data_IF_657075103126
#
_entry.id   IF_657075103126
#
_cell.length_a   1.000
_cell.length_b   1.000
_cell.length_c   1.000
_cell.angle_alpha   90.00
_cell.angle_beta   90.00
_cell.angle_gamma   90.00
#
_symmetry.space_group_name_H-M   'P 1'
#
loop_
_entity.id
_entity.type
_entity.pdbx_description
1 polymer ?
#
# COMPACT_ATOMS: atom_id res chain seq x y z
N UNK A 1 -33.47 -4.00 -47.66
CA UNK A 1 -32.30 -2.78 -47.08
C UNK A 1 -32.50 -2.76 -45.71
N UNK A 2 -31.39 -3.83 -45.45
CA UNK A 2 -30.81 -3.76 -43.40
C UNK A 2 -29.96 -2.73 -43.18
N UNK A 3 -30.87 -1.82 -42.53
CA UNK A 3 -29.74 -0.58 -41.88
C UNK A 3 -29.28 -1.61 -40.30
N UNK A 4 -28.14 -1.86 -40.24
CA UNK A 4 -27.75 -2.19 -38.91
C UNK A 4 -27.32 -0.85 -38.15
N UNK A 5 -27.89 -1.07 -37.32
CA UNK A 5 -27.67 -0.17 -36.02
C UNK A 5 -26.74 -0.02 -35.33
N UNK A 6 -25.31 0.67 -35.24
CA UNK A 6 -24.03 0.00 -34.38
C UNK A 6 -24.83 1.04 -33.34
N UNK A 7 -25.01 0.31 -31.97
CA UNK A 7 -24.77 0.79 -30.85
C UNK A 7 -23.07 0.68 -30.52
N UNK A 8 -22.83 1.95 -30.44
CA UNK A 8 -21.55 2.45 -29.77
C UNK A 8 -21.48 2.41 -28.10
N UNK A 9 -21.03 1.65 -27.64
CA UNK A 9 -21.06 1.81 -26.24
C UNK A 9 -19.72 2.44 -25.79
N UNK A 10 -20.52 3.59 -25.15
CA UNK A 10 -19.48 4.27 -24.48
C UNK A 10 -18.62 3.60 -23.18
N UNK A 11 -17.54 2.98 -23.44
CA UNK A 11 -16.84 2.58 -21.98
C UNK A 11 -16.76 3.26 -21.41
N UNK A 12 -17.72 4.06 -20.29
CA UNK A 12 -17.31 5.07 -19.46
C UNK A 12 -15.73 4.44 -18.78
N UNK A 13 -14.75 5.26 -18.59
CA UNK A 13 -13.84 5.41 -17.74
C UNK A 13 -14.15 5.74 -16.23
N UNK A 14 -14.09 4.60 -15.29
CA UNK A 14 -14.62 5.12 -14.37
C UNK A 14 -13.03 5.45 -13.46
N UNK A 15 -13.18 6.97 -13.42
CA UNK A 15 -12.05 7.66 -13.04
C UNK A 15 -12.19 7.04 -11.28
N UNK A 16 -11.70 6.33 -11.04
CA UNK A 16 -11.57 5.76 -9.84
C UNK A 16 -10.43 7.16 -9.13
N UNK A 17 -11.42 7.89 -8.44
CA UNK A 17 -10.54 8.67 -7.60
C UNK A 17 -10.09 8.36 -6.59
N UNK A 18 -8.86 8.41 -6.16
CA UNK A 18 -8.15 7.96 -4.76
C UNK A 18 -9.19 8.05 -3.12
N UNK A 19 -9.00 7.10 -2.89
CA UNK A 19 -10.38 6.88 -2.26
C UNK A 19 -10.39 7.55 -0.87
N UNK A 20 -11.91 7.73 -0.42
CA UNK A 20 -12.29 8.42 0.99
C UNK A 20 -11.13 7.55 2.27
N UNK A 21 -10.41 8.45 3.33
CA UNK A 21 -10.09 7.70 4.37
C UNK A 21 -11.00 7.19 5.13
N UNK A 22 -11.24 5.64 5.49
CA UNK A 22 -11.97 5.42 6.17
C UNK A 22 -12.09 5.48 7.51
N UNK A 23 -13.38 5.74 8.32
CA UNK A 23 -13.25 5.79 9.34
C UNK A 23 -11.89 5.55 10.98
N UNK A 24 -12.26 3.96 10.41
CA UNK A 24 -11.46 3.59 11.44
C UNK A 24 -9.40 4.20 10.96
N UNK A 25 -9.09 4.09 9.78
CA UNK A 25 -7.96 4.73 9.44
C UNK A 25 -7.46 6.33 9.66
N UNK A 26 -8.77 6.97 9.34
CA UNK A 26 -9.02 8.23 10.00
C UNK A 26 -8.35 8.53 11.22
N UNK A 27 -9.38 7.61 12.31
CA UNK A 27 -9.10 7.96 14.03
C UNK A 27 -7.83 7.07 14.06
N UNK A 28 -7.07 6.46 13.21
CA UNK A 28 -5.37 5.99 13.67
C UNK A 28 -4.92 7.19 13.52
N UNK A 29 -5.30 7.44 12.26
CA UNK A 29 -4.23 8.43 11.93
C UNK A 29 -4.24 10.04 12.56
N UNK A 30 -5.21 10.11 13.34
CA UNK A 30 -5.45 11.29 14.15
C UNK A 30 -4.95 10.94 15.77
N UNK A 31 -5.21 9.50 16.10
CA UNK A 31 -4.63 9.39 17.44
C UNK A 31 -2.87 8.93 17.04
N UNK A 32 -2.34 8.98 15.96
CA UNK A 32 -0.89 8.94 16.12
C UNK A 32 -0.39 10.23 15.79
N UNK A 33 -1.10 11.71 15.09
CA UNK A 33 -1.00 12.88 15.73
C UNK A 33 -0.85 13.13 16.88
N UNK A 34 -2.31 12.92 17.61
CA UNK A 34 -1.95 13.01 18.74
C UNK A 34 -0.94 12.58 20.14
N UNK A 35 -0.45 11.44 19.52
CA UNK A 35 0.28 10.76 20.91
C UNK A 35 1.33 11.68 20.72
N UNK A 36 2.09 11.91 19.48
CA UNK A 36 3.37 12.41 18.99
C UNK A 36 4.43 11.51 18.89
N UNK A 37 5.26 10.95 19.22
CA UNK A 37 6.53 10.02 18.76
C UNK A 37 6.00 8.91 19.30
N UNK A 38 6.49 7.60 18.13
CA UNK A 38 6.24 6.04 18.69
C UNK A 38 6.74 5.95 20.22
N UNK A 39 6.03 5.10 21.04
CA UNK A 39 6.45 4.40 22.39
C UNK A 39 7.45 3.13 22.25
N UNK A 40 7.06 2.54 21.52
CA UNK A 40 7.72 0.99 20.56
C UNK A 40 8.70 2.00 19.10
N UNK A 41 9.42 2.27 19.50
CA UNK A 41 10.42 1.82 18.22
C UNK A 41 11.46 0.52 18.03
N UNK A 42 11.06 0.47 16.67
CA UNK A 42 11.67 -0.58 16.41
C UNK A 42 13.17 -0.59 15.40
N UNK A 43 13.29 0.70 15.37
CA UNK A 43 14.44 1.14 14.40
C UNK A 43 14.55 2.41 14.56
N UNK A 44 15.32 3.54 14.56
CA UNK A 44 15.54 4.81 14.49
C UNK A 44 16.50 5.75 14.31
N UNK A 45 16.50 6.87 14.12
CA UNK A 45 17.53 7.70 13.32
C UNK A 45 17.83 8.26 12.01
N UNK A 46 16.21 7.97 11.57
CA UNK A 46 16.60 8.37 10.02
C UNK A 46 16.22 9.81 9.80
N UNK A 47 16.09 10.02 8.43
CA UNK A 47 15.92 11.47 7.59
C UNK A 47 14.57 11.40 6.97
N UNK A 48 13.09 12.15 6.97
CA UNK A 48 12.19 12.32 6.09
C UNK A 48 13.36 12.96 5.18
N UNK A 49 13.90 14.44 5.07
CA UNK A 49 14.47 14.99 4.17
C UNK A 49 16.55 15.22 4.28
N UNK A 50 16.74 15.93 3.37
CA UNK A 50 17.95 15.73 3.32
C UNK A 50 18.84 16.70 3.96
N UNK A 51 18.18 17.95 4.52
CA UNK A 51 18.00 19.26 5.55
C UNK A 51 17.51 18.67 7.02
N UNK A 52 16.71 17.64 6.72
CA UNK A 52 16.16 17.51 8.55
C UNK A 52 16.79 16.66 9.58
N UNK A 53 16.45 16.67 10.68
CA UNK A 53 16.61 15.98 11.37
C UNK A 53 16.16 14.50 11.63
N UNK A 54 17.06 13.40 12.18
CA UNK A 54 16.83 11.99 11.89
C UNK A 54 16.07 11.68 13.39
N UNK A 55 15.02 12.26 12.83
CA UNK A 55 13.76 11.82 14.44
C UNK A 55 12.56 10.63 13.47
N UNK A 56 12.85 10.18 12.87
CA UNK A 56 12.25 9.48 12.05
C UNK A 56 12.49 8.14 12.19
N UNK A 57 10.95 7.21 12.67
CA UNK A 57 11.17 5.79 13.12
C UNK A 57 10.51 4.45 12.48
N UNK A 58 10.73 3.25 12.53
CA UNK A 58 9.66 2.43 12.01
C UNK A 58 9.20 2.33 13.89
N UNK A 59 7.98 2.32 13.73
CA UNK A 59 6.90 2.31 15.00
C UNK A 59 6.25 0.92 14.79
N UNK A 60 6.41 0.33 16.13
CA UNK A 60 5.73 -0.81 16.34
C UNK A 60 4.80 -0.82 17.54
N UNK A 61 4.26 0.09 17.91
CA UNK A 61 2.87 0.37 18.93
C UNK A 61 1.75 -0.13 18.51
N UNK A 62 1.53 -1.00 17.35
CA UNK A 62 0.11 -1.32 17.21
C UNK A 62 0.65 -3.03 16.47
N UNK A 63 1.87 -3.60 16.72
CA UNK A 63 2.00 -4.99 16.14
C UNK A 63 1.49 -5.72 17.16
N UNK A 64 1.13 -5.42 18.34
CA UNK A 64 0.20 -6.42 19.10
C UNK A 64 -1.47 -6.38 18.81
N UNK A 65 -1.88 -5.11 18.91
CA UNK A 65 -3.26 -5.36 18.62
C UNK A 65 -4.30 -5.18 17.06
N UNK A 66 -2.76 -4.19 16.45
CA UNK A 66 -3.76 -4.06 14.91
C UNK A 66 -2.32 -4.98 13.93
N UNK A 67 -1.61 -5.34 14.49
CA UNK A 67 -0.55 -6.41 13.45
C UNK A 67 -0.25 -5.33 12.47
N UNK A 68 0.02 -3.92 12.76
CA UNK A 68 0.37 -3.36 12.01
C UNK A 68 1.98 -2.41 12.50
N UNK A 69 2.90 -1.96 11.42
CA UNK A 69 4.13 -1.20 11.24
C UNK A 69 3.90 0.03 10.77
N UNK A 70 4.11 1.00 10.65
CA UNK A 70 4.57 2.94 10.21
C UNK A 70 5.68 3.39 10.56
N UNK A 71 5.85 4.58 9.47
CA UNK A 71 6.92 5.36 9.56
C UNK A 71 6.56 6.44 10.51
N UNK A 72 6.77 6.98 11.67
CA UNK A 72 6.40 8.40 12.22
C UNK A 72 7.97 9.08 12.84
N UNK A 73 7.48 10.62 12.56
CA UNK A 73 9.03 11.68 13.29
C UNK A 73 8.09 11.96 14.29
N UNK A 74 9.08 12.79 15.29
CA UNK A 74 8.54 13.80 16.00
C UNK A 74 7.41 14.91 16.10
N UNK A 75 6.70 14.68 17.65
CA UNK A 75 5.45 15.84 17.44
C UNK A 75 4.17 14.76 16.37
N UNK A 76 3.71 15.93 15.80
CA UNK A 76 2.24 15.25 14.95
C UNK A 76 3.23 14.95 13.44
N UNK A 77 4.49 14.93 12.88
CA UNK A 77 5.32 14.55 12.00
C UNK A 77 4.94 13.24 11.69
N UNK A 78 4.60 13.00 10.62
CA UNK A 78 4.43 11.63 9.34
C UNK A 78 5.90 11.67 8.61
N UNK A 79 5.95 11.38 7.67
CA UNK A 79 7.27 11.05 6.60
C UNK A 79 6.61 12.22 5.64
N UNK A 80 7.79 12.57 4.55
CA UNK A 80 7.25 13.08 3.33
C UNK A 80 6.85 12.11 2.38
N UNK A 81 6.94 12.38 0.94
CA UNK A 81 7.56 11.60 -0.05
C UNK A 81 8.20 12.17 -1.14
N UNK A 82 8.89 11.54 -1.14
CA UNK A 82 10.18 11.07 -2.17
C UNK A 82 9.57 10.25 -3.30
N UNK A 83 10.33 10.59 -4.78
CA UNK A 83 9.55 10.15 -5.84
C UNK A 83 10.72 9.06 -6.36
N UNK A 84 10.40 7.63 -6.17
CA UNK A 84 11.22 6.53 -6.82
C UNK A 84 10.89 5.87 -8.04
N UNK A 85 11.99 5.73 -8.64
CA UNK A 85 11.92 5.80 -10.26
C UNK A 85 12.68 4.33 -10.51
N UNK A 86 13.10 3.40 -10.07
CA UNK A 86 13.28 2.42 -9.58
C UNK A 86 12.59 1.50 -10.78
N UNK A 87 13.01 0.16 -11.18
CA UNK A 87 12.33 -1.17 -12.06
C UNK A 87 12.17 -0.78 -13.44
N UNK A 88 11.65 -1.05 -14.32
CA UNK A 88 11.48 -1.36 -15.49
C UNK A 88 11.19 0.63 -16.08
N UNK A 89 12.59 0.66 -16.66
CA UNK A 89 13.24 1.75 -17.54
C UNK A 89 12.30 1.79 -18.43
N UNK A 90 11.60 3.33 -18.94
CA UNK A 90 11.05 3.14 -20.41
C UNK A 90 9.89 2.49 -20.81
N UNK A 91 9.35 1.97 -19.60
CA UNK A 91 7.83 1.11 -19.79
C UNK A 91 6.67 1.59 -19.83
N UNK A 92 5.98 0.58 -20.03
CA UNK A 92 4.16 1.08 -20.59
C UNK A 92 4.18 2.48 -19.21
N UNK A 93 3.56 3.53 -19.69
CA UNK A 93 2.93 4.38 -18.59
C UNK A 93 4.39 5.58 -18.51
N UNK A 94 5.36 5.34 -18.99
CA UNK A 94 6.35 6.64 -18.72
C UNK A 94 5.85 7.70 -19.47
N UNK A 95 5.65 8.95 -18.63
CA UNK A 95 5.72 10.05 -19.49
C UNK A 95 7.00 11.01 -19.37
N UNK A 96 7.83 10.31 -19.04
CA UNK A 96 8.89 11.34 -19.47
C UNK A 96 9.41 11.84 -17.70
N UNK A 97 8.63 11.82 -16.65
CA UNK A 97 8.86 12.78 -15.03
C UNK A 97 9.66 11.62 -15.06
N UNK A 98 10.10 10.81 -14.67
CA UNK A 98 11.36 9.66 -14.03
C UNK A 98 12.68 10.74 -14.50
N UNK A 99 12.39 11.07 -15.89
CA UNK A 99 13.68 11.30 -16.34
C UNK A 99 14.51 12.50 -15.96
N UNK A 100 14.15 12.97 -15.17
CA UNK A 100 14.60 14.41 -14.36
C UNK A 100 15.69 13.32 -13.25
N UNK A 101 15.36 12.61 -12.57
CA UNK A 101 16.54 11.40 -11.54
C UNK A 101 17.40 11.09 -11.71
N UNK A 102 18.56 11.36 -11.12
CA UNK A 102 19.60 10.95 -11.20
C UNK A 102 20.50 9.97 -10.59
N UNK A 103 19.39 9.11 -9.77
CA UNK A 103 19.62 8.11 -8.98
C UNK A 103 18.97 7.05 -9.01
N UNK A 104 18.42 6.84 -10.28
CA UNK A 104 17.32 5.70 -10.40
C UNK A 104 18.24 4.76 -10.92
N UNK A 105 17.52 3.48 -10.73
CA UNK A 105 18.08 2.12 -10.94
C UNK A 105 17.00 0.89 -11.95
N UNK A 106 17.51 0.25 -12.87
CA UNK A 106 17.12 -0.20 -13.31
C UNK A 106 16.40 -1.90 -12.75
N UNK A 107 16.25 -2.15 -11.66
CA UNK A 107 15.97 -2.82 -11.02
C UNK A 107 15.14 -2.09 -9.80
N UNK A 108 13.97 -2.80 -9.31
CA UNK A 108 13.48 -2.75 -7.74
C UNK A 108 13.80 -4.09 -7.05
N UNK A 109 14.04 -3.66 -5.75
CA UNK A 109 14.49 -4.60 -4.22
C UNK A 109 13.97 -6.22 -4.75
N UNK A 110 12.81 -6.82 -5.35
CA UNK A 110 12.05 -7.67 -5.55
C UNK A 110 11.96 -8.42 -6.58
N UNK A 111 12.63 -7.42 -7.67
CA UNK A 111 12.82 -7.76 -9.08
C UNK A 111 12.50 -9.67 -9.37
N UNK A 112 13.39 -10.52 -8.60
CA UNK A 112 13.84 -11.55 -8.12
C UNK A 112 11.80 -12.58 -8.39
N UNK A 113 11.52 -11.75 -7.61
CA UNK A 113 9.91 -12.44 -7.21
C UNK A 113 9.23 -12.00 -8.09
N UNK A 114 9.03 -10.53 -8.94
CA UNK A 114 8.54 -10.84 -9.88
C UNK A 114 8.61 -11.63 -10.93
N UNK A 115 9.59 -11.79 -11.49
CA UNK A 115 10.00 -12.62 -12.04
C UNK A 115 9.42 -14.28 -12.07
N UNK A 116 9.18 -14.38 -10.81
CA UNK A 116 9.17 -15.83 -11.22
C UNK A 116 7.19 -15.82 -10.69
N UNK A 117 6.67 -14.89 -10.77
CA UNK A 117 5.34 -15.01 -10.83
C UNK A 117 5.00 -15.53 -12.47
N UNK A 118 6.17 -15.13 -13.66
CA UNK A 118 5.36 -14.92 -14.66
C UNK A 118 4.38 -14.49 -15.17
N UNK A 119 4.08 -12.98 -14.77
CA UNK A 119 3.04 -12.10 -15.12
C UNK A 119 3.14 -11.62 -16.65
N UNK A 120 4.45 -11.83 -17.30
CA UNK A 120 4.71 -10.87 -18.50
C UNK A 120 5.61 -9.39 -18.28
N UNK A 121 5.55 -9.20 -16.85
CA UNK A 121 6.36 -8.08 -16.15
C UNK A 121 7.87 -9.14 -16.33
N UNK A 122 8.61 -7.92 -16.34
CA UNK A 122 10.10 -8.56 -15.45
C UNK A 122 10.62 -8.09 -14.25
N UNK A 123 9.96 -6.76 -14.28
CA UNK A 123 9.91 -6.12 -12.72
C UNK A 123 8.71 -5.19 -12.58
N UNK A 124 8.85 -4.25 -10.93
CA UNK A 124 8.18 -3.16 -10.77
C UNK A 124 8.30 -1.93 -12.10
N UNK A 125 7.20 -1.66 -12.60
CA UNK A 125 6.95 -0.34 -13.48
C UNK A 125 6.98 0.75 -12.37
N UNK A 126 7.63 1.80 -11.75
CA UNK A 126 7.39 3.21 -11.51
C UNK A 126 5.88 3.96 -11.47
N UNK A 127 6.02 3.85 -12.86
CA UNK A 127 4.76 4.46 -13.87
C UNK A 127 3.38 4.12 -13.18
N UNK A 128 3.35 2.52 -13.33
CA UNK A 128 2.35 1.59 -13.48
C UNK A 128 1.72 1.20 -12.00
N UNK A 129 2.91 0.29 -11.42
CA UNK A 129 3.09 0.21 -9.98
C UNK A 129 3.31 0.60 -8.98
N UNK A 130 2.00 1.29 -7.90
CA UNK A 130 1.94 2.14 -6.81
C UNK A 130 3.13 1.19 -5.51
N UNK A 131 3.94 1.33 -5.40
CA UNK A 131 5.28 1.08 -4.27
C UNK A 131 5.65 2.11 -3.62
N UNK A 132 5.59 1.16 -2.28
CA UNK A 132 6.55 2.15 -1.08
C UNK A 132 8.04 1.67 -1.05
N UNK A 133 8.78 2.37 -0.87
CA UNK A 133 10.28 2.45 -0.66
C UNK A 133 10.26 1.87 1.22
N UNK A 134 10.23 0.66 1.96
CA UNK A 134 10.38 0.71 3.03
C UNK A 134 11.13 -0.35 3.65
N UNK A 135 11.99 0.16 4.75
CA UNK A 135 13.58 -0.75 4.98
C UNK A 135 14.16 0.09 4.88
N UNK A 136 15.27 -0.26 5.02
CA UNK A 136 16.71 0.44 4.68
C UNK A 136 17.97 -0.56 5.09
N UNK A 137 18.71 -0.67 3.47
CA UNK A 137 19.81 -1.59 3.67
C UNK A 137 20.68 -0.81 3.89
N UNK A 138 22.16 -1.41 3.51
CA UNK A 138 23.32 -0.63 4.16
C UNK A 138 24.40 -1.76 4.92
N UNK A 139 25.58 -0.88 4.41
CA UNK A 139 27.20 -1.61 4.93
C UNK A 139 27.92 -0.49 5.66
N UNK A 140 27.32 0.90 5.04
CA UNK A 140 28.37 1.40 5.59
C UNK A 140 28.65 2.00 7.05
N UNK A 141 29.56 2.11 7.21
CA UNK A 141 29.71 2.11 9.12
C UNK A 141 28.69 3.78 9.77
N UNK A 142 27.94 2.90 10.29
CA UNK A 142 27.28 3.96 11.12
C UNK A 142 26.07 4.54 10.30
N UNK A 143 25.72 3.94 9.42
CA UNK A 143 24.42 3.76 8.60
C UNK A 143 23.61 3.07 9.21
N UNK A 144 22.07 3.77 9.48
CA UNK A 144 21.22 2.65 10.36
C UNK A 144 20.43 2.19 9.23
N UNK A 145 19.64 0.73 9.45
CA UNK A 145 19.31 -0.25 8.49
C UNK A 145 17.83 -0.62 9.40
N UNK A 146 17.13 -0.75 8.37
CA UNK A 146 15.70 -1.50 9.28
C UNK A 146 15.45 -2.72 7.89
N UNK A 147 15.33 -4.23 8.22
CA UNK A 147 14.82 -5.47 7.93
C UNK A 147 13.12 -5.26 8.15
N UNK A 148 12.48 -5.22 7.32
CA UNK A 148 11.06 -5.20 7.22
C UNK A 148 10.71 -6.99 7.65
N UNK A 149 10.83 -7.52 7.30
CA UNK A 149 10.69 -9.40 6.87
C UNK A 149 11.45 -9.95 8.36
N UNK A 150 11.90 -9.29 9.34
CA UNK A 150 12.31 -9.28 11.05
C UNK A 150 11.32 -9.15 12.22
N UNK A 151 10.21 -8.17 11.78
CA UNK A 151 8.89 -8.04 11.58
C UNK A 151 7.76 -8.87 11.19
N UNK A 152 7.93 -9.37 10.14
CA UNK A 152 6.84 -10.25 9.79
C UNK A 152 6.54 -9.52 8.47
N UNK A 153 6.63 -8.42 8.08
CA UNK A 153 6.09 -8.12 7.01
C UNK A 153 7.35 -8.46 5.47
N UNK A 154 6.45 -9.19 4.33
CA UNK A 154 7.16 -10.19 3.34
C UNK A 154 6.76 -9.07 2.12
N UNK A 155 8.15 -9.63 1.08
CA UNK A 155 8.21 -8.73 -0.14
C UNK A 155 6.95 -8.85 -0.54
N UNK A 156 6.56 -7.68 -1.57
CA UNK A 156 5.24 -7.70 -1.97
C UNK A 156 4.46 -7.17 -1.55
N UNK A 157 3.97 -7.29 -0.15
CA UNK A 157 2.88 -7.38 0.81
C UNK A 157 2.39 -6.14 0.58
N UNK A 158 1.03 -6.01 0.46
CA UNK A 158 0.25 -4.50 0.22
C UNK A 158 0.30 -3.91 1.67
N UNK A 159 0.88 -2.20 0.82
CA UNK A 159 1.00 -1.43 2.09
C UNK A 159 -0.43 -0.39 1.80
N UNK A 160 -0.66 0.39 2.98
CA UNK A 160 -1.47 1.32 3.04
C UNK A 160 -1.12 2.81 2.89
N UNK A 161 -1.15 3.63 2.25
CA UNK A 161 -0.55 5.34 2.46
C UNK A 161 -1.59 6.40 2.59
N UNK A 162 -1.42 7.04 3.29
CA UNK A 162 -2.50 7.94 3.73
C UNK A 162 -1.55 9.50 3.45
N UNK A 163 -2.76 9.92 2.49
CA UNK A 163 -1.78 11.19 1.87
C UNK A 163 -2.96 12.17 0.97
N UNK A 164 -2.75 13.46 1.48
CA UNK A 164 -3.97 14.23 0.71
C UNK A 164 -5.18 14.03 0.96
N UNK A 165 -5.38 13.56 2.37
CA UNK A 165 -6.59 13.01 2.76
C UNK A 165 -7.52 11.85 1.94
N UNK A 166 -6.30 11.42 1.58
CA UNK A 166 -6.93 10.15 0.36
C UNK A 166 -6.43 8.60 1.18
N UNK A 167 -6.48 7.72 0.89
CA UNK A 167 -6.37 5.93 1.07
C UNK A 167 -5.71 5.84 -0.07
N UNK A 168 -4.39 5.17 -0.31
CA UNK A 168 -4.25 4.21 -1.43
C UNK A 168 -3.32 3.35 -1.05
N UNK A 169 -3.83 2.13 -1.65
CA UNK A 169 -2.76 0.36 -1.61
C UNK A 169 -1.85 0.79 -2.77
N UNK A 170 -0.66 0.40 -2.05
CA UNK A 170 0.56 0.05 -2.79
C UNK A 170 0.74 -1.36 -2.48
N UNK A 171 2.45 -1.69 -3.01
CA UNK A 171 2.62 -2.78 -2.61
C UNK A 171 4.28 -2.43 -1.56
N UNK A 172 4.70 -2.93 -1.14
CA UNK A 172 6.05 -3.34 -0.12
C UNK A 172 6.98 -3.25 -1.67
N UNK A 173 7.38 -2.58 -2.50
CA UNK A 173 8.18 -2.46 -3.88
C UNK A 173 9.77 -2.48 -4.28
N UNK A 174 10.01 -1.63 -2.87
CA UNK A 174 11.98 -1.84 -2.82
C UNK A 174 12.61 -1.44 -1.15
N UNK A 175 13.30 -0.98 -0.86
CA UNK A 175 14.17 -0.87 0.36
C UNK A 175 15.14 0.35 0.29
N UNK A 176 15.02 1.43 0.65
CA UNK A 176 16.21 2.56 0.35
C UNK A 176 17.63 1.71 0.72
N UNK A 177 18.76 2.36 -0.24
CA UNK A 177 20.14 1.89 -0.11
C UNK A 177 20.75 2.59 0.99
N UNK A 178 21.92 2.35 0.68
CA UNK A 178 23.19 2.87 1.65
C UNK A 178 24.44 3.87 0.30
N UNK A 179 23.81 4.42 -0.46
CA UNK A 179 23.96 4.49 -1.87
C UNK A 179 24.10 6.58 -1.52
N UNK A 180 23.41 7.06 -0.68
CA UNK A 180 23.30 7.89 -0.18
C UNK A 180 23.97 8.62 0.59
N UNK A 181 23.69 10.13 1.10
CA UNK A 181 24.52 10.49 2.61
C UNK A 181 23.56 10.45 3.26
N UNK A 182 22.65 9.73 3.84
CA UNK A 182 21.71 9.54 4.75
C UNK A 182 21.02 8.45 4.68
N UNK A 183 20.32 7.67 5.87
CA UNK A 183 19.49 6.81 5.39
C UNK A 183 18.05 7.15 5.90
N UNK A 184 17.16 7.47 4.60
CA UNK A 184 15.97 8.00 4.62
C UNK A 184 14.55 6.99 4.66
N UNK A 185 14.03 7.80 4.87
CA UNK A 185 12.21 6.93 4.88
C UNK A 185 11.41 8.31 3.87
N UNK A 186 10.09 7.59 3.94
CA UNK A 186 9.41 8.46 2.94
C UNK A 186 9.47 8.78 1.53
N UNK A 187 9.67 7.68 1.03
CA UNK A 187 9.76 7.36 -0.21
C UNK A 187 8.66 6.18 -1.67
N UNK A 188 8.34 6.34 -2.48
CA UNK A 188 7.77 5.58 -3.15
C UNK A 188 7.66 6.12 -4.36
N UNK A 189 7.04 4.70 -5.50
CA UNK A 189 7.15 5.00 -6.90
C UNK A 189 6.51 6.19 -7.54
N UNK A 190 6.83 6.98 -8.62
CA UNK A 190 6.17 7.97 -9.13
C UNK A 190 4.55 7.45 -9.10
N UNK A 191 3.91 6.60 -9.50
CA UNK A 191 2.71 6.68 -9.63
C UNK A 191 1.80 6.62 -8.21
N UNK A 192 2.82 6.05 -7.24
CA UNK A 192 1.79 6.08 -5.76
C UNK A 192 2.21 8.06 -5.54
N UNK A 193 3.12 8.50 -5.88
CA UNK A 193 3.39 10.61 -5.88
C UNK A 193 2.09 10.47 -6.15
N UNK A 194 1.87 10.89 -7.84
CA UNK A 194 1.22 11.07 -8.69
C UNK A 194 -0.35 11.06 -8.26
N UNK A 195 -0.84 9.97 -7.78
CA UNK A 195 -2.02 9.39 -7.03
C UNK A 195 -2.08 10.14 -5.99
N UNK A 196 -1.37 11.17 -5.06
CA UNK A 196 -1.36 11.59 -3.70
C UNK A 196 -1.42 13.02 -4.13
N UNK A 197 -0.40 13.25 -5.23
CA UNK A 197 -0.86 14.99 -5.14
C UNK A 197 -0.45 15.76 -6.60
N UNK A 198 -0.94 14.48 -7.72
CA UNK A 198 -0.84 14.71 -8.88
C UNK A 198 0.30 14.97 -9.91
N UNK A 199 0.04 15.62 -11.04
CA UNK A 199 1.35 15.13 -12.51
C UNK A 199 2.48 15.92 -11.80
N UNK A 200 2.65 17.28 -10.88
CA UNK A 200 3.62 18.13 -10.95
C UNK A 200 4.58 17.05 -9.76
N UNK A 201 4.45 15.78 -9.72
CA UNK A 201 5.56 15.11 -9.13
C UNK A 201 6.42 14.08 -9.80
N UNK A 202 8.25 14.28 -10.07
CA UNK A 202 8.76 13.90 -11.67
C UNK A 202 9.96 13.62 -10.52
N UNK A 203 10.56 12.74 -10.69
CA UNK A 203 11.85 12.47 -10.14
C UNK A 203 12.77 12.79 -9.16
N UNK A 204 12.97 14.06 -9.44
CA UNK A 204 13.21 15.39 -8.60
C UNK A 204 12.11 16.40 -7.65
N UNK A 205 11.06 15.81 -7.35
CA UNK A 205 9.69 16.69 -7.43
C UNK A 205 8.93 16.12 -6.35
N UNK A 206 9.08 15.83 -5.06
CA UNK A 206 8.48 14.79 -4.68
C UNK A 206 7.63 15.87 -3.49
N UNK A 207 6.98 15.28 -2.17
CA UNK A 207 6.48 16.31 -1.24
C UNK A 207 7.06 16.57 -0.20
N UNK A 208 7.61 17.72 0.42
CA UNK A 208 8.81 17.66 1.13
C UNK A 208 7.51 18.13 2.79
N UNK A 209 6.45 17.80 2.66
CA UNK A 209 5.52 18.05 4.19
C UNK A 209 5.10 16.78 4.86
N UNK A 210 6.02 16.46 5.69
CA UNK A 210 5.94 15.50 6.93
C UNK A 210 4.32 15.13 7.30
N UNK A 211 3.47 14.70 6.20
CA UNK A 211 2.15 14.17 6.64
C UNK A 211 1.63 13.40 6.10
N UNK A 212 2.50 12.25 5.71
CA UNK A 212 2.10 11.09 4.70
C UNK A 212 2.64 9.70 5.83
N UNK A 213 1.07 9.25 6.21
CA UNK A 213 1.41 7.84 6.63
C UNK A 213 1.34 6.76 5.90
N UNK A 214 3.09 5.67 5.99
CA UNK A 214 2.69 4.29 5.51
C UNK A 214 2.56 3.56 6.19
N UNK A 215 1.92 2.41 5.95
CA UNK A 215 1.09 1.00 7.02
C UNK A 215 1.49 0.34 6.29
N UNK A 216 2.74 -0.73 6.90
CA UNK A 216 3.19 -1.92 6.58
C UNK A 216 2.29 -2.96 7.60
N UNK A 217 1.86 -4.12 6.78
CA UNK A 217 0.70 -4.95 7.90
C UNK A 217 1.93 -6.33 7.31
N UNK A 218 2.26 -6.82 8.63
CA UNK A 218 2.53 -8.43 8.64
C UNK A 218 1.78 -9.47 8.63
N UNK A 219 2.44 -10.05 8.25
CA UNK A 219 1.99 -11.71 7.83
C UNK A 219 1.21 -12.15 6.31
N UNK A 220 1.84 -13.00 5.96
CA UNK A 220 1.49 -13.82 4.40
C UNK A 220 0.61 -13.03 4.23
N UNK A 221 -0.73 -13.32 4.87
CA UNK A 221 -2.12 -12.58 4.39
C UNK A 221 -1.95 -11.51 3.34
N UNK A 222 -1.12 -10.96 3.77
CA UNK A 222 -1.01 -9.20 3.36
C UNK A 222 -0.22 -9.25 1.78
N UNK A 223 0.53 -10.92 1.47
CA UNK A 223 0.67 -10.66 0.20
C UNK A 223 -0.13 -10.95 -1.23
N UNK A 224 -0.62 -10.27 -1.64
CA UNK A 224 -1.03 -10.47 -2.91
C UNK A 224 -1.03 -11.88 -3.58
N UNK A 225 0.78 -12.27 -3.61
CA UNK A 225 1.10 -12.96 -4.33
C UNK A 225 0.77 -12.89 -6.32
N UNK A 226 1.25 -14.36 -6.97
CA UNK A 226 1.42 -14.49 -8.15
C UNK A 226 -0.24 -14.16 -8.73
N UNK A 227 -1.22 -14.46 -8.27
CA UNK A 227 -3.15 -14.21 -8.80
C UNK A 227 -3.82 -13.60 -8.23
N UNK A 228 -2.86 -12.76 -7.02
CA UNK A 228 -3.49 -12.04 -5.96
C UNK A 228 -3.42 -10.20 -6.99
N UNK A 229 -2.61 -10.07 -7.33
CA UNK A 229 -2.78 -8.73 -8.68
C UNK A 229 -2.77 -8.78 -9.86
N UNK A 230 -3.10 -7.98 -10.08
CA UNK A 230 -2.80 -7.90 -11.93
C UNK A 230 -1.33 -7.27 -12.07
N UNK A 231 -0.12 -8.05 -11.93
CA UNK A 231 1.11 -7.44 -12.24
C UNK A 231 1.12 -7.27 -13.59
N UNK A 232 0.55 -7.58 -14.70
CA UNK A 232 0.13 -6.96 -15.95
C UNK A 232 -0.70 -5.54 -16.24
N UNK A 233 -0.88 -5.31 -15.14
CA UNK A 233 -1.58 -3.90 -15.63
C UNK A 233 -0.76 -2.83 -16.18
N UNK A 234 -1.81 -2.28 -16.89
CA UNK A 234 -1.23 -1.17 -17.74
C UNK A 234 -1.26 0.65 -17.16
N UNK A 235 -1.47 0.76 -16.32
CA UNK A 235 -1.95 2.57 -15.36
C UNK A 235 -1.69 1.64 -13.98
N UNK A 236 -2.12 2.72 -13.23
CA UNK A 236 -1.71 2.63 -11.52
C UNK A 236 -3.22 1.85 -11.06
N UNK A 237 -4.56 2.97 -11.67
CA UNK A 237 -5.67 2.41 -11.53
C UNK A 237 -6.10 1.08 -11.41
N UNK A 238 -5.53 0.52 -12.31
CA UNK A 238 -5.65 -0.96 -12.71
C UNK A 238 -4.78 -1.71 -11.78
N UNK A 239 -3.64 -1.88 -11.19
CA UNK A 239 -2.95 -2.31 -10.28
C UNK A 239 -3.85 -1.93 -8.86
N UNK A 240 -3.66 -0.71 -8.55
CA UNK A 240 -4.27 -0.32 -7.23
C UNK A 240 -5.66 -0.99 -7.80
N UNK A 241 -6.57 -0.92 -7.93
CA UNK A 241 -7.89 -1.54 -7.93
C UNK A 241 -7.70 -3.82 -7.77
N UNK A 242 -6.76 -3.90 -8.36
CA UNK A 242 -6.36 -5.05 -8.35
C UNK A 242 -6.21 -5.64 -6.98
N UNK A 243 -5.28 -4.90 -6.21
CA UNK A 243 -5.15 -5.09 -4.73
C UNK A 243 -6.11 -4.45 -3.86
N UNK A 244 -7.17 -3.95 -4.23
CA UNK A 244 -7.96 -3.11 -3.40
C UNK A 244 -8.87 -4.15 -2.61
N UNK A 245 -9.58 -4.95 -2.74
CA UNK A 245 -9.94 -5.95 -1.98
C UNK A 245 -9.42 -6.54 -0.47
N UNK A 246 -7.92 -6.80 -0.81
CA UNK A 246 -6.94 -7.31 -0.02
C UNK A 246 -6.56 -6.35 0.48
N UNK A 247 -6.36 -4.74 0.37
CA UNK A 247 -6.28 -3.63 1.23
C UNK A 247 -7.12 -3.22 2.31
N UNK A 248 -8.59 -3.31 1.60
CA UNK A 248 -9.97 -2.94 2.59
C UNK A 248 -9.55 -4.19 3.49
N UNK A 249 -9.66 -5.65 2.87
CA UNK A 249 -9.39 -6.65 4.39
C UNK A 249 -8.55 -6.21 5.45
N UNK A 250 -6.89 -5.92 5.10
CA UNK A 250 -6.16 -5.43 5.90
C UNK A 250 -6.23 -4.69 6.92
N UNK A 251 -6.56 -3.32 6.30
CA UNK A 251 -7.03 -2.19 7.24
C UNK A 251 -8.69 -2.29 8.54
N UNK A 252 -9.28 -3.36 7.91
CA UNK A 252 -10.11 -3.74 9.17
C UNK A 252 -9.71 -3.94 10.36
N UNK A 253 -7.78 -4.53 10.46
CA UNK A 253 -6.99 -4.73 11.68
C UNK A 253 -7.30 -3.45 12.45
N UNK A 254 -6.99 -2.05 11.82
CA UNK A 254 -6.87 -0.96 12.98
C UNK A 254 -8.40 -0.25 13.01
N UNK A 255 -8.44 -0.24 14.62
CA UNK A 255 -9.36 0.16 15.38
C UNK A 255 -9.89 -1.34 15.84
N UNK A 256 -9.89 -2.10 15.85
CA UNK A 256 -9.94 -4.00 16.77
C UNK A 256 -11.19 -4.52 16.05
N UNK A 257 -11.10 -4.10 14.72
CA UNK A 257 -12.29 -5.02 13.77
C UNK A 257 -11.69 -6.63 13.13
N UNK A 258 -10.30 -6.71 13.76
CA UNK A 258 -10.11 -8.16 13.58
C UNK A 258 -9.33 -8.73 14.25
N UNK A 259 -10.18 -9.07 15.85
CA UNK A 259 -9.50 -10.49 16.20
C UNK A 259 -10.60 -11.13 16.81
N UNK A 260 -10.42 -12.27 16.42
CA UNK A 260 -11.11 -13.41 16.95
C UNK A 260 -11.55 -13.41 18.51
N UNK A 261 -12.47 -13.91 19.12
CA UNK A 261 -12.65 -14.77 20.64
C UNK A 261 -12.49 -14.16 21.74
N UNK A 262 -13.57 -13.27 22.20
CA UNK A 262 -13.55 -12.77 23.50
C UNK A 262 -15.15 -12.70 23.53
N UNK A 263 -16.01 -13.45 23.52
CA UNK A 263 -17.64 -13.28 24.33
C UNK A 263 -17.94 -12.22 24.94
N UNK A 264 -18.85 -11.06 24.28
CA UNK A 264 -20.52 -11.19 25.10
C UNK A 264 -21.20 -10.81 24.22
N UNK A 265 -22.16 -11.91 24.56
CA UNK A 265 -23.50 -12.19 23.19
C UNK A 265 -24.56 -11.05 23.35
N UNK A 266 -24.61 -10.47 22.13
CA UNK A 266 -26.45 -9.72 21.80
C UNK A 266 -26.84 -10.71 21.23
N UNK A 267 -28.00 -11.44 21.19
CA UNK A 267 -28.55 -12.78 20.86
C UNK A 267 -29.28 -12.21 19.13
N UNK A 268 -28.77 -11.12 18.28
CA UNK A 268 -30.17 -10.83 17.43
C UNK A 268 -29.71 -10.00 15.87
N UNK A 269 -28.05 -10.23 15.61
CA UNK A 269 -27.70 -9.48 14.28
C UNK A 269 -26.68 -10.43 13.88
N UNK A 270 -26.83 -11.47 12.87
CA UNK A 270 -25.88 -12.41 12.07
C UNK A 270 -24.59 -11.19 12.22
N UNK A 271 -23.39 -12.23 12.86
CA UNK A 271 -22.13 -12.06 12.52
C UNK A 271 -21.41 -12.01 11.52
N UNK A 272 -21.61 -10.96 10.72
CA UNK A 272 -21.20 -10.16 9.11
C UNK A 272 -19.48 -10.10 9.03
N UNK A 273 -18.85 -11.00 8.48
CA UNK A 273 -17.39 -10.40 8.42
C UNK A 273 -17.42 -9.29 7.08
N UNK A 274 -18.15 -9.11 6.86
CA UNK A 274 -18.85 -7.61 6.10
C UNK A 274 -20.09 -7.39 5.73
N UNK A 275 -20.53 -6.15 5.62
CA UNK A 275 -21.87 -5.92 4.86
C UNK A 275 -22.37 -6.56 3.75
N UNK A 276 -23.19 -7.49 3.34
CA UNK A 276 -23.80 -8.47 2.06
C UNK A 276 -23.33 -9.65 2.21
N UNK A 277 -22.15 -10.15 3.08
CA UNK A 277 -21.90 -11.20 2.84
C UNK A 277 -21.82 -12.05 4.10
N UNK A 278 -22.94 -12.20 4.72
CA UNK A 278 -23.25 -13.47 5.52
C UNK A 278 -24.62 -14.13 5.22
N UNK A 279 -24.60 -15.27 5.87
CA UNK A 279 -25.41 -16.64 5.93
C UNK A 279 -27.20 -15.71 5.48
N UNK A 280 -27.38 -16.54 4.37
CA UNK A 280 -28.61 -15.73 3.79
C UNK A 280 -28.92 -14.51 2.65
N UNK A 281 -27.48 -13.96 2.65
CA UNK A 281 -27.36 -13.05 1.46
C UNK A 281 -26.98 -13.27 0.40
N UNK A 282 -27.62 -12.47 -0.71
CA UNK A 282 -27.47 -12.97 -1.92
C UNK A 282 -26.06 -13.15 -2.84
N UNK A 283 -25.87 -14.28 -3.64
CA UNK A 283 -24.79 -14.61 -4.10
C UNK A 283 -25.19 -14.85 -6.06
N UNK A 284 -24.08 -14.99 -6.88
CA UNK A 284 -23.88 -15.38 -7.64
C UNK A 284 -23.29 -16.85 -8.24
N UNK A 285 -22.20 -16.84 -7.72
CA UNK A 285 -21.01 -17.36 -7.34
C UNK A 285 -20.12 -17.58 -6.09
N UNK A 286 -19.36 -18.94 -6.34
CA UNK A 286 -18.90 -18.74 -5.04
C UNK A 286 -18.00 -17.64 -4.62
N UNK A 287 -16.90 -17.04 -5.86
CA UNK A 287 -16.15 -16.00 -5.34
C UNK A 287 -16.59 -14.68 -4.68
N UNK A 288 -18.00 -14.68 -4.40
CA UNK A 288 -18.86 -14.04 -4.19
C UNK A 288 -18.67 -14.08 -2.32
N UNK A 289 -18.69 -14.96 -1.92
CA UNK A 289 -18.47 -15.46 -0.47
C UNK A 289 -17.12 -15.44 0.29
N UNK A 290 -17.10 -14.72 1.40
CA UNK A 290 -15.73 -14.71 2.42
C UNK A 290 -16.16 -16.81 3.05
N UNK A 291 -15.27 -16.62 3.28
CA UNK A 291 -15.18 -18.21 4.36
C UNK A 291 -15.76 -17.64 5.42
N UNK A 292 -16.49 -19.14 6.24
CA UNK A 292 -16.74 -19.57 5.99
C UNK A 292 -18.03 -20.46 5.24
N UNK A 293 -18.73 -19.41 3.84
CA UNK A 293 -19.71 -19.32 3.42
C UNK A 293 -19.31 -20.18 1.82
N UNK A 294 -20.67 -20.32 1.62
CA UNK A 294 -20.16 -20.91 -0.03
C UNK A 294 -21.44 -20.24 -0.87
N UNK A 295 -21.54 -20.23 -1.84
CA UNK A 295 -23.08 -19.46 -3.01
C UNK A 295 -23.88 -20.80 -3.30
N UNK A 296 -25.06 -21.20 -2.15
CA UNK A 296 -25.53 -22.49 -2.76
C UNK A 296 -26.89 -21.53 -3.13
N UNK A 297 -27.65 -21.82 -3.83
CA UNK A 297 -28.86 -21.56 -4.91
C UNK A 297 -29.41 -20.34 -4.77
N UNK A 298 -27.80 -19.71 -5.15
CA UNK A 298 -28.21 -17.76 -4.81
C UNK A 298 -27.88 -17.28 -3.49
N UNK A 299 -27.84 -18.11 -2.40
CA UNK A 299 -27.79 -17.44 -1.24
C UNK A 299 -26.33 -18.13 -0.76
N UNK A 300 -25.90 -17.18 0.28
CA UNK A 300 -24.68 -17.42 1.57
C UNK A 300 -25.17 -18.82 2.32
N UNK A 301 -24.38 -19.70 2.51
CA UNK A 301 -25.12 -20.92 2.95
C UNK A 301 -23.61 -21.78 3.41
N UNK A 302 -23.32 -22.25 4.76
CA UNK A 302 -22.16 -22.47 5.47
C UNK A 302 -22.09 -23.45 5.04
#
# INVERSE_FOLDING_TARGET
MHHRFLLSALAGAASVSARDVPSNVQSFYDSLKTKGACSNKLATGFYSKDDGPNTFSYCGDHMSDYNVVYIKGSGSAFADMDVDCDGEQNGRGDDGRCGSSSDTQSITSFEWIIKEYNKGIKDLNANVHPYVVFGNEGTKSGWKTFNPQSYGIEPLSVMAVVCNNKLIYGIWGDENGDDGPKPMVGEASISMATACFGTSMNGNNGHDQNDVLYIAFPGADAVPGANGANWGATSWQSFESSIEALGNKLIQRIGGGGSGGGETTDPTTPECSWEGHCEGATCKVNDDCSDPWACVSGNLLR
#
